data_IF_240635403248
#
_entry.id   IF_240635403248
#
_cell.length_a   1.000
_cell.length_b   1.000
_cell.length_c   1.000
_cell.angle_alpha   90.00
_cell.angle_beta   90.00
_cell.angle_gamma   90.00
#
_symmetry.space_group_name_H-M   'P 1'
#
loop_
_entity.id
_entity.type
_entity.pdbx_description
1 polymer ?
#
# COMPACT_ATOMS: atom_id res chain seq x y z
N UNK A 1 0.54 -15.49 4.98
CA UNK A 1 0.49 -14.31 5.22
C UNK A 1 0.89 -13.57 4.02
N UNK A 2 0.02 -12.56 3.09
CA UNK A 2 0.65 -11.75 2.39
C UNK A 2 0.76 -10.75 2.98
N UNK A 3 2.42 -10.18 3.74
CA UNK A 3 3.17 -8.90 3.75
C UNK A 3 2.63 -8.24 2.28
N UNK A 4 2.31 -6.39 2.89
CA UNK A 4 1.78 -5.53 2.15
C UNK A 4 3.21 -4.78 1.96
N UNK A 5 3.86 -5.14 2.87
CA UNK A 5 5.22 -3.95 2.80
C UNK A 5 6.26 -4.95 3.44
N UNK A 6 7.24 -4.78 3.17
CA UNK A 6 8.62 -5.73 3.60
C UNK A 6 9.48 -4.42 4.23
N UNK A 7 10.14 -4.21 5.44
CA UNK A 7 11.24 -3.97 5.70
C UNK A 7 12.13 -4.50 6.76
N UNK A 8 13.51 -4.26 5.88
CA UNK A 8 14.32 -5.58 6.26
C UNK A 8 15.75 -4.70 5.80
N UNK A 9 16.72 -4.34 6.85
CA UNK A 9 18.36 -3.73 6.06
C UNK A 9 18.64 -4.69 4.36
N UNK A 10 18.30 -6.33 4.47
CA UNK A 10 18.52 -6.27 3.27
C UNK A 10 17.81 -6.16 2.04
N UNK A 11 16.97 -5.22 2.18
CA UNK A 11 16.38 -4.70 1.00
C UNK A 11 16.11 -3.33 0.94
N UNK A 12 16.80 -2.86 -0.09
CA UNK A 12 17.05 -1.46 0.11
C UNK A 12 17.30 -0.30 1.06
N UNK A 13 18.17 -1.29 2.17
CA UNK A 13 18.74 -0.87 3.46
C UNK A 13 17.26 -0.62 4.29
N UNK A 14 16.49 -1.01 4.21
CA UNK A 14 15.71 -1.23 5.22
C UNK A 14 14.42 -0.29 4.91
N UNK A 15 14.25 0.51 3.35
CA UNK A 15 13.50 1.49 2.96
C UNK A 15 12.53 0.47 2.97
N UNK A 16 11.18 1.06 3.24
CA UNK A 16 9.73 0.38 3.06
C UNK A 16 9.82 0.15 1.89
N UNK A 17 9.12 -1.32 1.18
CA UNK A 17 8.74 -1.49 -0.57
C UNK A 17 7.73 -2.73 -0.57
N UNK A 18 6.90 -2.24 -1.56
CA UNK A 18 6.02 -3.14 -1.69
C UNK A 18 6.46 -4.64 -1.95
N UNK A 19 5.60 -4.98 -0.42
CA UNK A 19 6.53 -6.94 -0.23
C UNK A 19 6.49 -7.57 -1.90
N UNK A 20 7.80 -8.84 -1.63
CA UNK A 20 7.79 -9.42 -2.99
C UNK A 20 8.81 -8.58 -4.07
N UNK A 21 9.31 -7.55 -4.43
CA UNK A 21 9.47 -6.34 -4.84
C UNK A 21 10.99 -5.77 -4.47
N UNK A 22 11.84 -4.41 -5.17
CA UNK A 22 12.31 -3.74 -4.39
C UNK A 22 11.50 -2.10 -4.77
N UNK A 23 10.93 -2.19 -4.53
CA UNK A 23 10.00 -1.03 -5.46
C UNK A 23 9.62 -0.47 -3.60
N UNK A 24 10.04 1.14 -3.48
CA UNK A 24 9.54 1.90 -2.19
C UNK A 24 7.87 2.17 -2.43
N UNK A 25 8.03 2.50 -1.51
CA UNK A 25 6.49 2.54 -0.93
C UNK A 25 6.15 4.29 -1.51
N UNK A 26 7.40 4.78 -1.22
CA UNK A 26 7.16 6.50 -1.44
C UNK A 26 7.12 6.40 -2.96
N UNK A 27 7.77 5.65 -3.73
CA UNK A 27 6.71 5.73 -5.41
C UNK A 27 5.94 6.19 -5.56
N UNK A 28 5.03 5.60 -5.04
CA UNK A 28 3.53 5.16 -5.49
C UNK A 28 2.95 7.27 -5.08
N UNK A 29 3.48 7.51 -3.76
CA UNK A 29 2.76 8.41 -3.47
C UNK A 29 3.83 9.82 -4.00
N UNK A 30 4.45 9.48 -5.09
CA UNK A 30 5.15 10.35 -5.21
C UNK A 30 4.67 10.59 -6.89
N UNK A 31 4.43 9.57 -7.52
CA UNK A 31 3.27 9.75 -8.53
C UNK A 31 2.09 9.97 -8.91
N UNK A 32 1.40 9.45 -7.52
CA UNK A 32 0.12 10.09 -6.97
C UNK A 32 0.28 11.87 -7.01
N UNK A 33 1.64 12.14 -6.07
CA UNK A 33 1.48 14.25 -6.17
C UNK A 33 2.02 14.42 -7.61
N UNK A 34 2.56 13.64 -8.14
CA UNK A 34 2.72 13.96 -10.03
C UNK A 34 1.70 14.52 -10.45
N UNK A 35 0.29 13.92 -10.22
CA UNK A 35 -0.59 13.97 -10.67
C UNK A 35 -0.65 12.75 -11.76
N UNK A 36 0.11 11.79 -11.48
CA UNK A 36 -0.46 10.38 -12.53
C UNK A 36 -1.09 9.45 -12.11
N UNK A 37 -0.94 8.68 -12.58
CA UNK A 37 -2.63 7.56 -11.93
C UNK A 37 -1.98 6.27 -11.31
N UNK A 38 -2.72 5.40 -10.99
CA UNK A 38 -2.51 4.07 -10.63
C UNK A 38 -1.76 3.35 -11.97
N UNK A 39 -2.51 3.25 -12.38
CA UNK A 39 -2.34 2.74 -13.95
C UNK A 39 -1.06 2.94 -14.71
N UNK A 40 -0.35 4.29 -14.59
CA UNK A 40 0.69 5.10 -15.10
C UNK A 40 1.83 4.22 -14.02
N UNK A 41 1.61 4.25 -12.40
CA UNK A 41 2.75 3.79 -11.84
C UNK A 41 3.08 2.07 -11.69
N UNK A 42 2.05 1.42 -12.39
CA UNK A 42 1.91 0.33 -12.57
C UNK A 42 2.59 -0.11 -14.07
N UNK A 43 2.09 0.66 -14.66
CA UNK A 43 3.42 0.60 -16.24
C UNK A 43 4.80 0.83 -15.64
N UNK A 44 5.11 1.93 -14.55
CA UNK A 44 6.83 1.70 -14.20
C UNK A 44 6.90 0.69 -13.54
N UNK A 45 6.02 0.24 -12.42
CA UNK A 45 6.22 -0.76 -11.77
C UNK A 45 5.41 -2.21 -11.74
N UNK A 46 5.77 -2.85 -12.81
CA UNK A 46 4.85 -3.71 -13.33
C UNK A 46 4.54 -5.04 -12.22
N UNK A 47 6.02 -5.15 -11.70
CA UNK A 47 6.04 -6.25 -10.41
C UNK A 47 5.52 -5.83 -9.20
N UNK A 48 5.11 -4.67 -8.85
CA UNK A 48 3.73 -4.40 -7.86
C UNK A 48 2.46 -4.85 -8.18
N UNK A 49 1.58 -5.49 -7.45
CA UNK A 49 0.44 -5.46 -7.73
C UNK A 49 -0.46 -4.74 -7.81
N UNK A 50 -1.64 -4.03 -8.71
CA UNK A 50 -2.93 -3.47 -7.83
C UNK A 50 -3.47 -3.54 -6.90
N UNK A 51 -3.56 -5.14 -6.47
CA UNK A 51 -4.53 -5.47 -5.33
C UNK A 51 -3.58 -4.61 -3.84
N UNK A 52 -1.93 -5.04 -3.99
CA UNK A 52 -1.17 -4.13 -3.13
C UNK A 52 -1.32 -2.71 -3.36
N UNK A 53 -1.71 -2.28 -4.32
CA UNK A 53 -1.67 -0.61 -4.42
C UNK A 53 -2.76 -0.17 -3.69
N UNK A 54 -4.15 -0.75 -3.63
CA UNK A 54 -5.24 -0.54 -3.08
C UNK A 54 -5.46 -0.85 -1.44
N UNK A 55 -5.07 -1.85 -1.38
CA UNK A 55 -4.79 -2.19 0.10
C UNK A 55 -4.16 -1.13 0.81
N UNK A 56 -2.83 -0.44 0.05
CA UNK A 56 -2.35 0.22 0.81
C UNK A 56 -3.01 1.49 0.70
N UNK A 57 -3.60 2.02 -0.12
CA UNK A 57 -4.44 3.28 0.01
C UNK A 57 -5.44 3.38 1.14
N UNK A 58 -6.41 2.02 0.90
CA UNK A 58 -7.13 2.34 1.87
C UNK A 58 -6.94 2.38 3.40
N UNK A 59 -5.52 1.44 3.84
CA UNK A 59 -4.81 1.71 4.99
C UNK A 59 -4.27 2.67 5.81
N UNK A 60 -4.36 3.67 4.20
CA UNK A 60 -3.69 5.17 4.46
C UNK A 60 -4.78 6.25 4.87
N UNK A 61 -5.74 5.59 3.72
CA UNK A 61 -7.72 6.23 4.36
C UNK A 61 -8.01 5.98 5.74
N UNK A 62 -8.16 5.00 6.01
CA UNK A 62 -8.18 4.17 7.52
C UNK A 62 -7.46 5.31 8.97
N UNK A 63 -6.43 5.24 8.47
CA UNK A 63 -5.90 6.02 9.36
C UNK A 63 -6.19 7.58 9.86
N UNK A 64 -6.80 7.89 9.14
CA UNK A 64 -7.32 9.54 8.97
C UNK A 64 -9.10 9.34 9.26
N UNK A 65 -9.12 8.51 8.64
CA UNK A 65 -11.28 8.22 8.81
C UNK A 65 -11.66 7.34 9.55
N UNK A 66 -11.87 7.77 10.26
CA UNK A 66 -12.90 6.96 11.04
C UNK A 66 -14.60 6.58 10.70
N UNK A 67 -14.85 5.78 10.20
CA UNK A 67 -16.50 6.08 10.16
C UNK A 67 -16.77 5.18 11.12
N UNK A 68 -17.95 4.94 11.79
CA UNK A 68 -18.50 4.00 12.44
C UNK A 68 -18.91 2.44 12.22
N UNK A 69 -18.71 1.96 10.90
CA UNK A 69 -19.24 0.50 10.17
C UNK A 69 -18.62 -0.39 10.60
N UNK A 70 -17.28 -0.77 11.25
CA UNK A 70 -17.08 -1.64 11.82
C UNK A 70 -17.70 -2.17 13.21
N UNK A 71 -18.48 -1.51 13.53
CA UNK A 71 -18.88 -1.74 15.04
C UNK A 71 -19.62 -3.06 14.85
N UNK A 72 -20.18 -3.50 13.77
CA UNK A 72 -21.46 -4.10 13.96
C UNK A 72 -21.27 -5.82 13.62
N UNK A 73 -20.36 -6.64 13.48
CA UNK A 73 -20.09 -7.98 13.68
C UNK A 73 -19.40 -8.59 14.62
N UNK A 74 -19.16 -8.19 15.79
CA UNK A 74 -18.44 -8.93 17.05
C UNK A 74 -19.64 -8.83 17.87
N UNK A 75 -21.03 -7.95 18.14
CA UNK A 75 -21.75 -8.14 19.27
C UNK A 75 -22.79 -9.18 18.70
N UNK A 76 -22.96 -9.89 18.31
CA UNK A 76 -23.64 -11.35 18.25
C UNK A 76 -22.90 -12.24 17.92
N UNK A 77 -22.63 -13.43 18.95
CA UNK A 77 -21.66 -13.99 19.82
C UNK A 77 -22.27 -14.87 21.08
#
# INVERSE_FOLDING_TARGET
MNDLITITPDIQSGTPVFAGTRVPVKNLFDYLKGGDTIDEFLEGFPSVKREQVIKLLNLAEHAFTFSDAEIYEENFA
#
